data_IF_624790656569
#
_entry.id   IF_624790656569
#
_cell.length_a   1.000
_cell.length_b   1.000
_cell.length_c   1.000
_cell.angle_alpha   90.00
_cell.angle_beta   90.00
_cell.angle_gamma   90.00
#
_symmetry.space_group_name_H-M   'P 1'
#
loop_
_entity.id
_entity.type
_entity.pdbx_description
1 polymer ?
#
# COMPACT_ATOMS: atom_id res chain seq x y z
N UNK A 1 -14.14 11.67 0.60
CA UNK A 1 -14.94 10.40 0.25
C UNK A 1 -14.04 9.50 1.30
N UNK A 2 -15.05 8.24 1.94
CA UNK A 2 -14.13 7.69 2.77
C UNK A 2 -14.29 6.25 1.86
N UNK A 3 -13.30 5.84 1.88
CA UNK A 3 -13.57 4.33 1.15
C UNK A 3 -13.52 2.97 2.20
N UNK A 4 -14.60 2.20 1.79
CA UNK A 4 -14.98 0.82 2.39
C UNK A 4 -13.74 0.29 3.79
N UNK A 5 -12.36 -0.35 2.54
CA UNK A 5 -11.80 -0.60 3.00
C UNK A 5 -10.47 0.10 4.12
N UNK A 6 -10.79 1.78 4.46
CA UNK A 6 -9.77 2.16 5.31
C UNK A 6 -10.82 2.18 6.31
N UNK A 7 -12.42 2.17 6.66
CA UNK A 7 -12.87 1.89 7.54
C UNK A 7 -12.56 0.62 8.50
N UNK A 8 -12.75 -0.76 7.68
CA UNK A 8 -12.13 -2.27 7.92
C UNK A 8 -10.81 -2.22 8.79
N UNK A 9 -9.83 -1.12 8.12
CA UNK A 9 -8.18 -0.74 8.90
C UNK A 9 -8.55 -0.06 9.88
N UNK A 10 -9.74 0.84 9.83
CA UNK A 10 -9.80 1.84 11.07
C UNK A 10 -10.38 0.90 12.54
N UNK A 11 -10.94 -0.40 12.04
CA UNK A 11 -11.49 -1.12 13.30
C UNK A 11 -10.68 -2.22 13.63
N UNK A 12 -9.49 -2.28 12.79
CA UNK A 12 -8.18 -3.17 13.53
C UNK A 12 -7.65 -2.11 14.29
N UNK A 13 -6.62 -2.95 15.55
CA UNK A 13 -5.68 -2.45 16.49
C UNK A 13 -4.62 -2.34 16.24
N UNK A 14 -4.31 -1.73 14.30
CA UNK A 14 -2.97 -1.82 13.55
C UNK A 14 -2.95 0.14 13.89
N UNK A 15 -1.16 0.26 14.96
CA UNK A 15 -0.73 1.76 14.82
C UNK A 15 -0.19 2.16 13.36
N UNK A 16 -0.02 3.31 13.39
CA UNK A 16 0.32 4.00 11.83
C UNK A 16 1.66 3.52 11.52
N UNK A 17 2.31 2.65 12.34
CA UNK A 17 3.50 2.14 12.00
C UNK A 17 3.87 0.80 11.62
N UNK A 18 2.44 0.16 11.83
CA UNK A 18 2.46 -1.09 10.89
C UNK A 18 2.68 -1.33 9.49
N UNK A 19 3.15 -2.28 8.98
CA UNK A 19 3.43 -2.39 7.42
C UNK A 19 1.65 -2.75 7.16
N UNK A 20 1.66 -2.11 5.79
CA UNK A 20 0.54 -2.37 5.20
C UNK A 20 0.58 -2.65 3.74
N UNK A 21 0.53 -3.79 3.21
CA UNK A 21 0.38 -4.22 1.92
C UNK A 21 -0.90 -3.59 1.30
N UNK A 22 -1.16 -3.44 0.06
CA UNK A 22 -2.37 -3.28 -0.63
C UNK A 22 -2.42 -4.23 -2.06
N UNK A 23 -2.63 -4.94 -1.89
CA UNK A 23 -2.68 -6.47 -2.74
C UNK A 23 -3.95 -5.77 -4.11
N UNK A 24 -3.56 -5.71 -5.44
CA UNK A 24 -4.23 -5.02 -6.41
C UNK A 24 -4.53 -3.59 -6.42
N UNK A 25 -3.69 -2.76 -5.40
CA UNK A 25 -4.01 -1.04 -4.94
C UNK A 25 -3.53 -0.48 -6.41
N UNK A 26 -3.23 -0.94 -7.44
CA UNK A 26 -2.70 -0.15 -8.80
C UNK A 26 -3.07 1.00 -8.98
N UNK A 27 -5.23 1.35 -9.33
CA UNK A 27 -5.07 2.93 -9.62
C UNK A 27 -5.90 2.67 -8.63
N UNK A 28 -6.68 2.71 -7.23
CA UNK A 28 -6.77 2.47 -6.28
C UNK A 28 -6.54 4.01 -5.39
N UNK A 29 -7.57 4.51 -4.90
CA UNK A 29 -7.48 5.56 -4.02
C UNK A 29 -7.04 5.51 -2.35
N UNK A 30 -6.99 3.84 -2.33
CA UNK A 30 -6.78 3.27 -0.62
C UNK A 30 -5.82 4.00 -0.11
N UNK A 31 -4.47 3.86 -0.87
CA UNK A 31 -2.76 4.06 -0.69
C UNK A 31 -2.96 5.57 -0.50
N UNK A 32 -3.63 6.69 -1.30
CA UNK A 32 -3.72 7.91 -0.49
C UNK A 32 -4.02 8.13 0.68
N UNK A 33 -5.92 7.32 0.94
CA UNK A 33 -6.57 7.68 2.53
C UNK A 33 -5.27 7.08 3.23
N UNK A 34 -4.59 5.89 3.29
CA UNK A 34 -3.37 5.71 4.33
C UNK A 34 -2.87 6.64 4.13
N UNK A 35 -1.94 7.10 3.47
CA UNK A 35 -0.37 8.31 3.68
C UNK A 35 -1.42 9.74 4.04
N UNK A 36 -2.89 9.80 4.06
CA UNK A 36 -3.32 11.11 4.59
C UNK A 36 -3.66 11.38 6.25
N UNK A 37 -3.70 9.31 5.95
CA UNK A 37 -3.63 8.85 7.63
C UNK A 37 -2.44 8.55 8.36
N UNK A 38 -1.80 9.62 7.48
CA UNK A 38 -0.14 8.89 8.08
C UNK A 38 0.76 7.83 8.70
N UNK A 39 -0.22 6.80 8.15
CA UNK A 39 0.86 5.29 8.14
C UNK A 39 1.89 5.41 7.21
N UNK A 40 3.06 4.83 7.64
CA UNK A 40 4.47 4.94 7.34
C UNK A 40 5.13 4.35 6.41
N UNK A 41 4.49 3.10 6.50
CA UNK A 41 5.02 1.64 5.55
C UNK A 41 4.20 0.89 5.11
N UNK A 42 3.80 1.48 3.98
CA UNK A 42 2.98 1.43 3.13
C UNK A 42 3.65 0.96 1.68
N UNK A 43 2.92 -0.14 1.60
CA UNK A 43 3.08 -0.91 -0.29
C UNK A 43 2.05 -1.49 -0.76
N UNK A 44 2.34 -0.89 -2.00
CA UNK A 44 1.13 -1.19 -3.36
C UNK A 44 1.58 -2.36 -4.14
N UNK A 45 0.69 -3.21 -4.33
CA UNK A 45 1.27 -4.47 -5.36
C UNK A 45 0.19 -4.48 -5.88
N UNK A 46 0.39 -4.68 -7.27
CA UNK A 46 -0.05 -4.99 -8.35
C UNK A 46 0.54 -5.48 -9.66
N UNK A 47 0.04 -6.76 -10.41
CA UNK A 47 0.22 -6.75 -11.80
C UNK A 47 0.73 -6.20 -12.88
N UNK A 48 -0.48 -4.77 -13.00
CA UNK A 48 -0.56 -3.86 -13.92
C UNK A 48 0.47 -2.55 -13.34
N UNK A 49 1.79 -2.47 -14.52
CA UNK A 49 2.39 -1.58 -14.22
C UNK A 49 1.59 -0.45 -14.46
N UNK A 50 0.87 -0.44 -15.58
CA UNK A 50 -0.01 0.81 -15.95
C UNK A 50 -0.84 1.16 -15.15
N UNK A 51 -1.70 0.93 -13.89
CA UNK A 51 -2.45 1.25 -13.01
C UNK A 51 -1.50 1.48 -11.84
N UNK A 52 -0.14 0.78 -11.52
CA UNK A 52 1.06 1.72 -10.46
C UNK A 52 1.22 3.23 -10.85
N UNK A 53 1.38 3.30 -12.17
CA UNK A 53 2.15 4.36 -12.82
C UNK A 53 1.23 5.37 -12.88
N UNK A 54 0.06 5.27 -12.99
CA UNK A 54 -1.41 6.19 -12.83
C UNK A 54 -1.40 6.56 -11.11
N UNK A 55 -1.56 5.67 -10.40
CA UNK A 55 -1.38 5.91 -8.73
C UNK A 55 -0.17 7.05 -8.59
N UNK A 56 1.24 6.66 -9.24
CA UNK A 56 2.13 7.51 -8.82
C UNK A 56 2.42 9.13 -9.41
N UNK A 57 2.19 8.95 -10.73
CA UNK A 57 1.18 9.75 -11.36
C UNK A 57 0.20 10.96 -10.40
N UNK A 58 -0.59 10.34 -9.99
CA UNK A 58 -1.97 10.91 -9.12
C UNK A 58 -1.38 11.43 -8.24
N UNK A 59 -0.44 10.49 -7.08
CA UNK A 59 0.40 10.94 -5.99
C UNK A 59 1.02 12.23 -5.81
N UNK A 60 1.95 12.05 -7.24
CA UNK A 60 2.97 13.30 -7.49
C UNK A 60 4.11 13.16 -6.33
N UNK A 61 4.58 14.14 -6.03
CA UNK A 61 5.70 13.61 -4.94
C UNK A 61 6.00 12.71 -3.97
N UNK A 62 4.41 12.67 -3.12
CA UNK A 62 4.16 11.74 -2.15
C UNK A 62 4.85 10.67 -2.31
N UNK A 63 4.53 10.28 -3.44
CA UNK A 63 5.06 8.50 -4.16
C UNK A 63 6.14 7.44 -3.29
N UNK A 64 6.76 8.69 -3.39
CA UNK A 64 8.83 8.40 -2.56
C UNK A 64 8.20 7.95 -1.32
N UNK A 65 7.08 7.95 -0.46
CA UNK A 65 6.72 7.54 0.54
C UNK A 65 5.87 6.06 0.80
N UNK A 66 6.21 5.55 -0.48
CA UNK A 66 5.27 4.07 -0.89
C UNK A 66 6.49 3.18 -1.58
N UNK A 67 6.26 2.22 -0.89
CA UNK A 67 7.14 0.53 -1.77
C UNK A 67 6.20 0.32 -2.91
N UNK A 68 6.62 0.60 -4.51
CA UNK A 68 5.59 -0.14 -5.15
C UNK A 68 6.52 -1.71 -5.87
N UNK A 69 5.24 -2.37 -6.15
CA UNK A 69 5.44 -3.97 -6.11
C UNK A 69 4.75 -4.15 -7.38
N UNK A 70 5.42 -3.90 -9.02
CA UNK A 70 5.16 -5.30 -9.92
C UNK A 70 5.09 -6.46 -9.98
N UNK A 71 3.99 -7.39 -9.43
CA UNK A 71 4.28 -8.52 -9.43
C UNK A 71 2.63 -9.38 -9.02
N UNK A 72 2.91 -10.65 -9.57
CA UNK A 72 1.73 -11.51 -9.50
C UNK A 72 2.15 -11.74 -7.83
N UNK A 73 0.71 -11.59 -7.56
CA UNK A 73 0.50 -11.77 -5.48
C UNK A 73 1.05 -13.22 -5.59
N UNK A 74 1.25 -14.32 -6.16
CA UNK A 74 0.91 -15.84 -6.28
C UNK A 74 2.25 -16.18 -6.52
N UNK A 75 3.25 -15.30 -7.16
CA UNK A 75 4.77 -15.40 -7.10
C UNK A 75 5.53 -14.82 -6.15
N UNK A 76 5.05 -13.91 -5.54
CA UNK A 76 5.71 -13.10 -4.13
C UNK A 76 5.82 -13.56 -3.01
N UNK A 77 7.25 -14.04 -2.90
CA UNK A 77 7.70 -14.45 -1.83
C UNK A 77 7.42 -13.25 -0.19
N UNK A 78 5.95 -14.08 0.17
CA UNK A 78 6.00 -12.69 1.66
C UNK A 78 6.82 -12.77 2.70
N UNK A 79 8.12 -14.02 2.72
CA UNK A 79 9.09 -14.21 3.59
C UNK A 79 9.39 -12.90 3.57
N UNK A 80 9.97 -12.62 2.43
CA UNK A 80 10.59 -11.24 1.89
C UNK A 80 10.48 -10.13 2.85
N UNK A 81 8.77 -9.95 2.42
CA UNK A 81 8.18 -9.01 3.40
C UNK A 81 7.85 -8.90 4.59
N UNK A 82 7.56 -10.15 5.15
CA UNK A 82 7.48 -10.05 6.75
C UNK A 82 9.09 -9.78 7.58
N UNK A 83 10.17 -10.60 6.84
CA UNK A 83 11.51 -10.27 7.51
C UNK A 83 12.14 -9.00 7.62
N UNK A 84 11.56 -7.52 7.37
CA UNK A 84 11.63 -6.82 8.06
C UNK A 84 10.72 -5.89 9.39
N UNK A 85 10.01 -7.18 9.23
CA UNK A 85 9.28 -6.42 11.01
C UNK A 85 9.95 -6.21 12.09
N UNK A 86 11.50 -7.36 12.69
CA UNK A 86 11.68 -7.32 13.51
C UNK A 86 13.44 -7.45 13.53
N UNK A 87 13.32 -5.81 13.64
CA UNK A 87 14.62 -5.42 13.94
C UNK A 87 14.47 -4.32 14.75
#
# INVERSE_FOLDING_TARGET
MQVISLELITLTEINHTHKIIDVGGGASVLVDKLLEKRFKDLTVLDISSVALNYAKERLGSRSVNITWIESDVLLMPLENYANKVCS
#
